data_IF_178105024061
#
_entry.id   IF_178105024061
#
_cell.length_a   1.000
_cell.length_b   1.000
_cell.length_c   1.000
_cell.angle_alpha   90.00
_cell.angle_beta   90.00
_cell.angle_gamma   90.00
#
_symmetry.space_group_name_H-M   'P 1'
#
loop_
_entity.id
_entity.type
_entity.pdbx_description
1 polymer ?
#
# COMPACT_ATOMS: atom_id res chain seq x y z
N UNK A 1 -4.05 -4.34 -13.29
CA UNK A 1 -4.44 -5.43 -13.75
C UNK A 1 -3.46 -6.75 -14.32
N UNK A 2 -3.72 -7.91 -13.83
CA UNK A 2 -2.60 -8.96 -14.03
C UNK A 2 -3.15 -9.48 -15.53
N UNK A 3 -2.39 -9.63 -16.60
CA UNK A 3 -2.84 -10.36 -17.16
C UNK A 3 -2.31 -12.32 -17.10
N UNK A 4 -2.77 -12.68 -16.62
CA UNK A 4 -2.33 -14.07 -15.81
C UNK A 4 -1.88 -14.96 -17.11
N UNK A 5 -2.30 -14.69 -18.44
CA UNK A 5 -2.23 -15.60 -19.67
C UNK A 5 -0.40 -15.36 -19.84
N UNK A 6 0.26 -14.46 -19.66
CA UNK A 6 1.30 -14.43 -19.57
C UNK A 6 2.35 -15.06 -17.94
N UNK A 7 2.01 -15.28 -16.96
CA UNK A 7 1.73 -15.62 -15.82
C UNK A 7 2.64 -17.37 -15.90
N UNK A 8 3.51 -17.59 -15.91
CA UNK A 8 3.83 -18.88 -15.90
C UNK A 8 3.23 -19.65 -14.40
N UNK A 9 2.67 -20.95 -14.64
CA UNK A 9 2.14 -21.41 -13.36
C UNK A 9 3.14 -22.02 -12.32
N UNK A 10 4.49 -22.00 -12.93
CA UNK A 10 5.14 -22.73 -12.10
C UNK A 10 5.80 -21.48 -11.17
N UNK A 11 6.33 -20.20 -11.67
CA UNK A 11 6.94 -18.89 -11.49
C UNK A 11 6.10 -18.84 -10.35
N UNK A 12 4.67 -18.47 -10.50
CA UNK A 12 3.49 -18.12 -9.93
C UNK A 12 3.68 -18.90 -8.93
N UNK A 13 3.34 -20.22 -8.59
CA UNK A 13 3.34 -20.83 -7.18
C UNK A 13 4.56 -20.61 -6.44
N UNK A 14 5.70 -20.58 -6.92
CA UNK A 14 6.90 -20.59 -5.97
C UNK A 14 7.00 -19.49 -5.79
N UNK A 15 6.67 -18.17 -6.61
CA UNK A 15 6.77 -16.89 -5.45
C UNK A 15 5.40 -16.49 -4.81
N UNK A 16 4.66 -16.98 -4.65
CA UNK A 16 3.42 -17.00 -3.66
C UNK A 16 4.09 -17.96 -2.21
N UNK A 17 4.78 -18.99 -2.65
CA UNK A 17 5.43 -20.19 -1.47
C UNK A 17 6.34 -19.05 -1.05
N UNK A 18 7.24 -19.13 -1.63
CA UNK A 18 8.70 -17.82 -1.02
C UNK A 18 7.93 -16.43 -0.10
N UNK A 19 6.95 -15.74 -0.69
CA UNK A 19 6.59 -14.41 -0.05
C UNK A 19 5.81 -14.86 0.88
N UNK A 20 5.39 -16.40 1.64
CA UNK A 20 4.83 -16.61 2.75
C UNK A 20 2.92 -15.79 2.90
N UNK A 21 2.38 -15.62 1.26
CA UNK A 21 1.18 -15.21 1.16
C UNK A 21 0.34 -16.08 1.50
N UNK A 22 0.85 -17.60 1.10
CA UNK A 22 -0.36 -18.39 1.15
C UNK A 22 -0.63 -19.27 2.98
N UNK A 23 0.30 -18.34 3.80
CA UNK A 23 0.56 -18.96 5.13
C UNK A 23 -0.32 -17.78 6.11
N UNK A 24 -0.17 -16.28 5.35
CA UNK A 24 -0.67 -15.29 6.49
C UNK A 24 -1.71 -14.58 5.92
N UNK A 25 -2.32 -14.46 6.47
CA UNK A 25 -3.75 -13.64 6.27
C UNK A 25 -2.94 -11.93 5.52
N UNK A 26 -2.65 -11.61 6.60
CA UNK A 26 -2.05 -10.17 6.51
C UNK A 26 -1.19 -9.70 4.94
N UNK A 27 -0.10 -10.78 4.69
CA UNK A 27 0.48 -10.69 3.69
C UNK A 27 -0.34 -11.07 2.26
N UNK A 28 -1.43 -12.32 2.92
CA UNK A 28 -2.57 -12.28 1.43
C UNK A 28 -3.02 -10.51 1.09
N UNK A 29 -3.77 -9.85 2.48
CA UNK A 29 -4.76 -8.81 2.04
C UNK A 29 -3.54 -7.99 1.31
N UNK A 30 -1.81 -7.85 2.15
CA UNK A 30 -1.08 -7.10 1.20
C UNK A 30 -0.98 -6.96 -0.33
N UNK A 31 -1.07 -8.12 -0.63
CA UNK A 31 -0.50 -8.91 -1.36
C UNK A 31 -1.83 -8.49 -2.73
N UNK A 32 -2.65 -8.66 -2.55
CA UNK A 32 -4.55 -8.56 -2.91
C UNK A 32 -4.29 -7.11 -3.62
N UNK A 33 -4.31 -6.23 -2.19
CA UNK A 33 -4.49 -4.33 -2.31
C UNK A 33 -2.98 -4.02 -3.53
N UNK A 34 -1.55 -4.63 -3.44
CA UNK A 34 -0.58 -4.41 -4.22
C UNK A 34 -0.94 -4.70 -5.73
N UNK A 35 -1.64 -5.65 -6.12
CA UNK A 35 -1.83 -6.12 -7.21
C UNK A 35 -3.22 -5.05 -7.80
N UNK A 36 -3.52 -4.72 -7.12
CA UNK A 36 -4.40 -3.24 -7.50
C UNK A 36 -3.74 -2.32 -8.16
N UNK A 37 -2.57 -1.85 -8.16
CA UNK A 37 -2.17 -0.75 -8.01
C UNK A 37 -1.00 -1.24 -9.24
N UNK A 38 -0.13 -2.36 -9.10
CA UNK A 38 1.23 -2.44 -9.65
C UNK A 38 0.81 -3.94 -10.10
N UNK A 39 1.76 -4.79 -11.18
CA UNK A 39 1.80 -5.61 -11.54
C UNK A 39 2.48 -6.99 -11.18
N UNK A 40 2.01 -8.03 -11.27
CA UNK A 40 2.86 -9.21 -10.58
C UNK A 40 4.21 -9.59 -10.87
N UNK A 41 4.81 -8.55 -11.90
CA UNK A 41 5.94 -8.49 -12.28
C UNK A 41 7.06 -7.64 -10.83
N UNK A 42 6.42 -6.55 -10.59
CA UNK A 42 6.44 -6.18 -9.73
C UNK A 42 6.82 -6.68 -8.20
N UNK A 43 5.93 -7.32 -8.16
CA UNK A 43 5.69 -8.38 -7.07
C UNK A 43 6.96 -9.26 -6.76
N UNK A 44 6.88 -10.18 -7.85
CA UNK A 44 7.86 -10.87 -8.43
C UNK A 44 9.28 -10.45 -8.13
N UNK A 45 9.52 -9.31 -8.37
CA UNK A 45 11.17 -8.47 -8.09
C UNK A 45 11.40 -8.43 -6.79
N UNK A 46 10.54 -7.79 -5.92
CA UNK A 46 10.22 -7.24 -4.45
C UNK A 46 10.97 -8.97 -3.91
N UNK A 47 9.92 -9.78 -4.18
CA UNK A 47 10.42 -11.66 -3.39
C UNK A 47 11.61 -11.68 -3.88
N UNK A 48 12.08 -11.59 -4.81
CA UNK A 48 13.21 -12.20 -5.22
C UNK A 48 14.49 -11.17 -4.70
N UNK A 49 13.79 -9.94 -3.89
CA UNK A 49 15.15 -9.03 -3.29
C UNK A 49 14.95 -8.88 -2.02
N UNK A 50 13.71 -9.08 -1.14
CA UNK A 50 13.31 -9.37 -0.05
C UNK A 50 12.93 -10.82 0.73
N UNK A 51 12.77 -11.48 -0.12
CA UNK A 51 11.90 -13.23 0.16
C UNK A 51 10.87 -12.80 0.99
N UNK A 52 10.20 -13.33 2.09
CA UNK A 52 9.03 -13.48 3.10
C UNK A 52 8.75 -11.67 3.78
N UNK A 53 9.72 -11.43 3.73
CA UNK A 53 9.63 -9.99 3.83
C UNK A 53 9.80 -8.48 2.86
N UNK A 54 9.08 -9.24 1.59
CA UNK A 54 8.58 -8.24 0.76
C UNK A 54 7.54 -6.84 0.95
N UNK A 55 6.51 -6.96 2.17
CA UNK A 55 5.56 -6.27 2.53
C UNK A 55 6.32 -6.04 3.65
N UNK A 56 7.74 -5.57 3.64
CA UNK A 56 8.64 -4.40 5.07
C UNK A 56 8.55 -3.56 4.58
N UNK A 57 8.76 -3.28 3.40
CA UNK A 57 8.55 -1.60 2.26
C UNK A 57 7.34 -0.94 2.18
N UNK A 58 6.37 -1.83 2.57
CA UNK A 58 4.82 -1.43 2.42
C UNK A 58 3.64 -1.71 3.41
N UNK A 59 3.08 -0.04 3.26
CA UNK A 59 2.06 0.09 4.46
C UNK A 59 0.54 0.15 3.83
N UNK A 60 -0.45 -0.34 4.54
CA UNK A 60 -1.56 -0.66 4.44
C UNK A 60 -2.46 0.05 5.16
N UNK A 61 -3.35 1.24 4.82
CA UNK A 61 -4.17 2.44 5.29
C UNK A 61 -5.52 1.66 4.98
N UNK A 62 -6.14 0.56 5.35
CA UNK A 62 -7.15 -0.11 5.21
C UNK A 62 -8.24 1.17 5.85
N UNK A 63 -9.60 1.20 4.85
CA UNK A 63 -10.37 2.12 5.24
C UNK A 63 -10.11 3.32 5.02
N UNK A 64 -9.06 3.91 4.86
CA UNK A 64 -8.99 5.02 4.52
C UNK A 64 -8.35 6.00 3.68
N UNK A 65 -9.37 7.25 3.49
CA UNK A 65 -9.22 8.29 2.57
C UNK A 65 -7.87 9.05 2.16
N UNK A 66 -7.72 10.07 1.37
CA UNK A 66 -6.80 10.76 1.45
C UNK A 66 -7.03 11.93 2.69
N UNK A 67 -7.83 12.63 2.60
CA UNK A 67 -8.20 13.26 4.02
C UNK A 67 -8.09 12.73 5.12
N UNK A 68 -8.24 11.36 5.35
CA UNK A 68 -7.94 10.37 6.62
C UNK A 68 -6.53 10.60 6.95
N UNK A 69 -5.70 9.75 6.44
CA UNK A 69 -4.63 9.88 5.90
C UNK A 69 -3.29 11.85 6.15
N UNK A 70 -4.41 12.65 5.61
CA UNK A 70 -4.01 14.04 5.93
C UNK A 70 -3.88 14.17 7.22
N UNK A 71 -4.56 14.09 7.61
CA UNK A 71 -5.31 14.55 9.21
C UNK A 71 -4.37 13.64 10.24
N UNK A 72 -3.87 11.89 10.17
CA UNK A 72 -2.89 11.05 10.63
C UNK A 72 -1.73 12.16 10.64
N UNK A 73 -1.08 12.08 9.23
CA UNK A 73 0.08 12.62 9.25
C UNK A 73 0.16 14.43 9.79
N UNK A 74 -1.09 14.94 10.00
CA UNK A 74 -0.79 16.56 10.60
C UNK A 74 -0.58 16.15 12.17
N UNK A 75 -1.74 15.14 12.75
CA UNK A 75 -1.13 14.43 14.65
C UNK A 75 0.39 13.92 14.40
N UNK A 76 0.73 12.93 13.26
CA UNK A 76 2.14 12.64 13.62
C UNK A 76 3.13 13.84 13.61
N UNK A 77 3.10 15.03 13.12
CA UNK A 77 4.23 16.08 12.72
C UNK A 77 3.92 16.86 13.96
N UNK A 78 2.56 16.30 14.87
CA UNK A 78 2.51 17.47 16.51
C UNK A 78 2.39 19.04 16.42
N UNK A 79 1.73 18.65 14.89
CA UNK A 79 0.85 20.30 15.03
C UNK A 79 -0.38 20.52 16.06
N UNK A 80 -0.04 21.26 16.45
CA UNK A 80 -1.46 21.73 17.47
C UNK A 80 -2.03 22.56 16.74
N UNK A 81 -3.43 22.19 15.66
CA UNK A 81 -3.91 23.07 14.91
C UNK A 81 -5.77 22.70 15.88
N UNK A 82 -6.29 24.21 16.38
CA UNK A 82 -7.56 24.42 16.79
C UNK A 82 -8.46 24.01 15.81
N UNK A 83 -9.32 23.44 16.51
CA UNK A 83 -10.49 22.94 15.50
C UNK A 83 -11.59 23.53 14.95
N UNK A 84 -11.34 25.15 15.15
CA UNK A 84 -11.63 26.10 14.62
C UNK A 84 -11.21 26.61 13.12
N UNK A 85 -9.52 25.48 13.41
CA UNK A 85 -8.91 26.17 11.85
C UNK A 85 -9.09 24.81 10.51
N UNK A 86 -9.28 23.64 11.55
CA UNK A 86 -8.70 22.65 11.12
C UNK A 86 -9.81 22.38 9.48
N UNK A 87 -11.27 22.44 9.98
CA UNK A 87 -12.01 22.63 8.85
C UNK A 87 -11.50 23.53 7.39
N UNK A 88 -10.78 24.22 7.78
CA UNK A 88 -10.19 24.97 6.58
C UNK A 88 -9.30 24.76 6.04
N UNK A 89 -8.69 23.64 6.50
CA UNK A 89 -7.47 22.90 5.64
C UNK A 89 -7.57 21.48 4.00
N UNK A 90 -7.39 21.65 3.77
CA UNK A 90 -7.27 20.58 2.71
C UNK A 90 -6.42 19.95 2.98
N UNK A 91 -7.29 18.71 3.63
CA UNK A 91 -6.65 17.49 4.17
C UNK A 91 -6.65 16.64 3.26
N UNK A 92 -7.03 16.45 1.76
CA UNK A 92 -6.99 15.82 1.23
C UNK A 92 -5.87 16.09 0.24
N UNK A 93 -5.61 17.28 -0.24
CA UNK A 93 -4.40 17.92 -0.86
C UNK A 93 -3.42 17.51 -0.08
N UNK A 94 -2.90 17.80 1.52
CA UNK A 94 -2.46 17.54 2.26
C UNK A 94 -1.57 16.21 2.39
N UNK A 95 -2.71 15.46 2.47
CA UNK A 95 -2.23 13.75 2.52
C UNK A 95 -1.75 13.36 0.90
N UNK A 96 -2.08 14.13 -0.25
CA UNK A 96 -1.60 13.99 -1.77
C UNK A 96 -0.12 14.47 -1.40
N UNK A 97 0.31 15.45 -0.53
CA UNK A 97 1.48 16.02 -0.74
C UNK A 97 2.47 14.86 0.71
N UNK A 98 2.04 14.69 1.46
CA UNK A 98 2.84 13.51 2.26
C UNK A 98 3.04 12.98 1.81
N UNK A 99 2.02 11.85 0.75
CA UNK A 99 1.92 10.56 0.60
C UNK A 99 3.16 10.26 -0.73
N UNK A 100 3.39 11.61 -1.29
CA UNK A 100 4.02 11.67 -2.58
C UNK A 100 3.47 10.68 -3.89
N UNK A 101 4.81 10.08 -4.94
CA UNK A 101 4.30 9.23 -5.57
C UNK A 101 4.18 7.81 -4.51
N UNK A 102 4.78 7.69 -3.68
CA UNK A 102 5.03 6.31 -2.52
C UNK A 102 3.02 6.06 -1.98
N UNK A 103 2.21 7.06 -2.25
CA UNK A 103 0.93 6.67 -1.77
C UNK A 103 0.09 6.91 -2.99
N UNK A 104 -0.90 5.32 -3.19
CA UNK A 104 -1.59 5.20 -3.94
C UNK A 104 -2.88 4.78 -3.26
N UNK A 105 -4.66 4.74 -3.82
CA UNK A 105 -5.57 4.42 -3.64
C UNK A 105 -5.63 2.83 -4.63
N UNK A 106 -6.17 2.37 -3.46
CA UNK A 106 -7.08 0.64 -3.81
C UNK A 106 -8.25 0.93 -3.42
N UNK A 107 -9.39 -0.46 -4.03
CA UNK A 107 -10.80 -0.62 -3.51
C UNK A 107 -10.73 -0.36 -2.17
N UNK A 108 -10.27 -0.77 -1.35
CA UNK A 108 -10.53 -0.84 -0.07
C UNK A 108 -9.69 0.60 1.00
N UNK A 109 -8.78 1.38 0.24
CA UNK A 109 -7.94 2.48 1.27
C UNK A 109 -6.80 3.09 0.18
N UNK A 110 -5.79 2.98 1.23
CA UNK A 110 -5.07 3.66 0.54
C UNK A 110 -3.58 2.48 1.15
N UNK A 111 -2.37 2.41 -0.12
CA UNK A 111 -1.52 1.82 0.18
C UNK A 111 -0.31 2.95 -0.41
N UNK A 112 1.05 2.38 0.51
CA UNK A 112 2.53 2.85 0.10
C UNK A 112 3.35 1.96 0.19
N UNK A 113 4.04 2.21 -1.64
CA UNK A 113 5.14 1.19 -1.61
C UNK A 113 6.49 1.92 -1.93
N UNK A 114 7.22 1.63 -0.72
CA UNK A 114 8.89 2.13 -0.76
C UNK A 114 9.41 1.47 -1.61
#
# INVERSE_FOLDING_TARGET
SINWDYVNPETLFNTLKESGVLDDDYKYKVFCAFLEVRDFDDFEEKVKSRGDRWDDCINLWSGYSLEDYGKEMLDCCGYEIPDSIIDFIDLERYGRYCGEEYLQEYSDGLIEIY
#
